data_IF_774480543111
#
_entry.id   IF_774480543111
#
_cell.length_a   1.000
_cell.length_b   1.000
_cell.length_c   1.000
_cell.angle_alpha   90.00
_cell.angle_beta   90.00
_cell.angle_gamma   90.00
#
_symmetry.space_group_name_H-M   'P 1'
#
loop_
_entity.id
_entity.type
_entity.pdbx_description
1 polymer ?
#
# COMPACT_ATOMS: atom_id res chain seq x y z
N UNK A 1 -14.02 -3.75 6.25
CA UNK A 1 -13.18 -2.64 6.40
C UNK A 1 -11.83 -3.08 5.33
N UNK A 2 -11.94 -2.31 4.04
CA UNK A 2 -10.58 -1.77 3.64
C UNK A 2 -9.30 -1.29 3.84
N UNK A 3 -8.36 -2.17 4.30
CA UNK A 3 -6.78 -1.44 5.09
C UNK A 3 -5.63 -1.02 3.28
N UNK A 4 -5.62 0.21 3.20
CA UNK A 4 -4.74 0.02 2.64
C UNK A 4 -3.74 1.28 2.95
N UNK A 5 -2.28 0.98 2.61
CA UNK A 5 -1.38 2.57 3.05
C UNK A 5 -1.72 4.04 2.17
N UNK A 6 -2.60 3.36 1.30
CA UNK A 6 -2.78 4.37 0.06
C UNK A 6 -4.12 5.28 0.39
N UNK A 7 -4.58 5.10 1.16
CA UNK A 7 -6.14 5.39 1.85
C UNK A 7 -5.10 6.45 2.54
N UNK A 8 -4.20 6.23 3.18
CA UNK A 8 -3.63 7.16 4.28
C UNK A 8 -2.58 8.08 4.12
N UNK A 9 -2.04 7.64 3.37
CA UNK A 9 -1.09 8.91 2.15
C UNK A 9 -2.03 10.59 1.96
N UNK A 10 -3.49 10.73 1.91
CA UNK A 10 -3.37 12.27 1.79
C UNK A 10 -3.82 12.96 2.83
N UNK A 11 -4.06 12.07 4.01
CA UNK A 11 -3.92 12.34 5.68
C UNK A 11 -2.99 13.29 6.11
N UNK A 12 -1.14 12.96 5.49
CA UNK A 12 -0.24 13.31 5.57
C UNK A 12 -0.70 15.41 5.87
N UNK A 13 -0.25 16.15 6.22
CA UNK A 13 -0.15 17.93 6.50
C UNK A 13 0.68 18.39 5.09
N UNK A 14 1.64 17.46 4.76
CA UNK A 14 2.37 17.95 3.93
C UNK A 14 2.23 18.00 2.89
N UNK A 15 1.30 16.18 2.61
CA UNK A 15 0.80 16.13 1.50
C UNK A 15 0.23 16.53 -0.08
N UNK A 16 -0.21 17.77 0.35
CA UNK A 16 -0.68 18.42 -0.98
C UNK A 16 0.46 19.49 -1.33
N UNK A 17 1.62 19.86 -0.60
CA UNK A 17 2.62 20.28 -0.37
C UNK A 17 3.83 19.66 -1.43
N UNK A 18 4.02 18.61 -0.91
CA UNK A 18 4.61 17.36 -1.62
C UNK A 18 4.67 16.53 -2.81
N UNK A 19 3.22 16.62 -3.03
CA UNK A 19 2.95 16.18 -4.48
C UNK A 19 2.95 18.09 -5.51
N UNK A 20 2.80 18.77 -4.99
CA UNK A 20 3.64 19.83 -6.21
C UNK A 20 4.89 19.74 -5.89
N UNK A 21 5.68 19.72 -5.60
CA UNK A 21 7.05 19.80 -5.33
C UNK A 21 7.70 18.53 -6.07
N UNK A 22 7.49 17.23 -5.65
CA UNK A 22 7.81 15.66 -6.68
C UNK A 22 7.32 14.76 -6.12
N UNK A 23 6.77 14.26 -7.03
CA UNK A 23 5.86 12.96 -6.45
C UNK A 23 6.85 11.93 -5.94
N UNK A 24 7.83 11.59 -6.46
CA UNK A 24 9.03 10.38 -6.04
C UNK A 24 8.94 10.89 -5.03
N UNK A 25 9.84 11.71 -3.99
CA UNK A 25 9.59 11.89 -3.20
C UNK A 25 8.91 12.03 -1.96
N UNK A 26 8.14 12.84 -2.45
CA UNK A 26 6.05 12.64 -1.30
C UNK A 26 5.90 11.08 -1.44
N UNK A 27 6.18 10.33 -2.50
CA UNK A 27 5.73 8.60 -2.31
C UNK A 27 6.69 8.26 -1.18
N UNK A 28 8.16 8.50 -1.26
CA UNK A 28 8.90 8.23 -0.03
C UNK A 28 8.67 8.54 1.21
N UNK A 29 8.33 10.03 1.10
CA UNK A 29 8.00 10.49 2.90
C UNK A 29 6.74 10.09 3.20
N UNK A 30 6.03 9.76 2.88
CA UNK A 30 4.65 9.38 2.94
C UNK A 30 4.46 7.93 3.28
N UNK A 31 5.62 6.92 2.69
CA UNK A 31 5.53 5.61 2.76
C UNK A 31 5.80 4.69 4.52
N UNK A 32 6.67 5.96 5.81
CA UNK A 32 6.67 5.38 6.91
C UNK A 32 5.45 5.63 7.72
N UNK A 33 4.71 7.06 7.51
CA UNK A 33 3.49 7.57 7.95
C UNK A 33 2.59 6.28 7.50
N UNK A 34 2.09 6.28 6.15
CA UNK A 34 0.81 4.90 5.77
C UNK A 34 1.50 3.63 6.25
N UNK A 35 2.60 3.07 7.02
CA UNK A 35 2.81 1.99 7.47
C UNK A 35 2.24 2.00 8.86
N UNK A 36 2.43 3.25 9.24
CA UNK A 36 2.20 3.77 11.28
C UNK A 36 0.66 3.36 10.87
N UNK A 37 0.00 4.22 10.21
CA UNK A 37 -1.32 4.23 9.87
C UNK A 37 -2.03 2.27 9.83
N UNK A 38 -2.00 1.94 8.81
CA UNK A 38 -2.02 0.99 8.32
C UNK A 38 -1.66 -0.28 10.04
N UNK A 39 -0.99 0.06 10.70
CA UNK A 39 -0.70 -0.37 11.62
C UNK A 39 -1.34 -0.57 12.91
N UNK A 40 -1.95 0.86 12.92
CA UNK A 40 -2.84 1.19 14.09
C UNK A 40 -4.76 0.55 13.92
N UNK A 41 -5.14 0.79 12.08
CA UNK A 41 -6.32 0.44 11.76
C UNK A 41 -6.19 -1.08 11.44
N UNK A 42 -5.03 -1.94 11.28
CA UNK A 42 -4.78 -3.32 11.61
C UNK A 42 -5.03 -4.22 12.99
N UNK A 43 -4.58 -3.38 14.31
CA UNK A 43 -4.86 -3.16 15.55
C UNK A 43 -6.35 -3.05 15.58
N UNK A 44 -6.87 -1.81 15.21
CA UNK A 44 -8.44 -1.37 15.87
C UNK A 44 -9.37 -3.02 15.12
N UNK A 45 -9.01 -3.45 13.78
CA UNK A 45 -9.78 -4.44 13.24
C UNK A 45 -9.38 -5.51 14.30
N UNK A 46 -8.34 -5.91 14.87
CA UNK A 46 -7.64 -7.06 15.70
C UNK A 46 -8.57 -7.14 17.13
N UNK A 47 -8.44 -6.00 17.70
CA UNK A 47 -9.44 -5.44 19.28
C UNK A 47 -10.67 -5.49 19.10
N UNK A 48 -11.33 -5.40 17.88
CA UNK A 48 -12.89 -5.39 18.03
C UNK A 48 -13.51 -6.43 17.14
N UNK A 49 -12.79 -7.60 16.48
CA UNK A 49 -12.81 -8.75 15.56
C UNK A 49 -13.46 -8.45 14.15
N UNK A 50 -13.41 -7.22 13.56
CA UNK A 50 -13.73 -6.73 12.72
C UNK A 50 -13.68 -7.49 11.35
N UNK A 51 -14.27 -7.64 10.44
CA UNK A 51 -14.09 -8.41 9.21
C UNK A 51 -13.07 -7.16 7.98
N UNK A 52 -12.33 -7.50 7.33
CA UNK A 52 -11.07 -6.66 6.47
C UNK A 52 -10.37 -7.48 5.93
N UNK A 53 -10.17 -6.58 4.67
CA UNK A 53 -9.31 -6.96 3.68
C UNK A 53 -7.68 -6.01 3.43
N UNK A 54 -7.06 -6.39 3.55
CA UNK A 54 -5.59 -6.03 3.78
C UNK A 54 -4.75 -6.10 2.63
N UNK A 55 -4.54 -4.89 2.07
CA UNK A 55 -3.97 -4.68 0.69
C UNK A 55 -2.28 -4.33 1.03
N UNK A 56 -2.19 -5.49 1.18
CA UNK A 56 -0.36 -5.54 0.68
C UNK A 56 0.65 -6.12 -0.43
N UNK A 57 1.80 -5.26 -0.86
CA UNK A 57 2.78 -5.60 -1.56
C UNK A 57 3.36 -6.86 -1.33
N UNK A 58 3.35 -7.45 -0.04
CA UNK A 58 4.48 -8.73 0.14
C UNK A 58 5.54 -8.52 0.09
N UNK A 59 5.92 -7.11 -0.04
CA UNK A 59 7.62 -6.90 -0.42
C UNK A 59 8.68 -8.05 1.02
N UNK A 60 8.23 -8.25 1.92
CA UNK A 60 8.83 -9.21 2.84
C UNK A 60 8.60 -10.10 3.28
N UNK A 61 8.57 -11.30 3.13
CA UNK A 61 7.77 -12.50 3.40
C UNK A 61 7.69 -12.99 4.90
N UNK A 62 8.78 -12.23 5.55
CA UNK A 62 8.51 -12.40 7.38
C UNK A 62 7.65 -11.30 8.09
N UNK A 63 7.59 -9.68 7.29
CA UNK A 63 6.58 -9.43 7.95
C UNK A 63 5.17 -9.80 7.56
N UNK A 64 5.04 -10.19 6.18
CA UNK A 64 3.66 -10.89 5.37
C UNK A 64 3.05 -12.02 6.79
N UNK A 65 4.01 -12.70 6.62
CA UNK A 65 4.01 -14.45 7.89
C UNK A 65 3.48 -13.67 9.55
N UNK A 66 3.95 -12.60 9.92
CA UNK A 66 4.29 -12.09 11.25
C UNK A 66 3.00 -11.37 11.38
N UNK A 67 2.00 -10.71 10.41
CA UNK A 67 1.17 -10.46 10.57
C UNK A 67 -0.18 -11.58 10.28
N UNK A 68 0.27 -12.26 9.77
CA UNK A 68 -0.91 -13.16 9.56
C UNK A 68 -0.90 -14.07 10.81
N UNK A 69 0.47 -14.27 11.24
CA UNK A 69 0.00 -14.85 12.68
C UNK A 69 -0.44 -14.26 13.97
N UNK A 70 -0.26 -12.94 14.00
CA UNK A 70 -1.06 -11.65 15.08
C UNK A 70 -2.48 -12.09 14.65
N UNK A 71 -3.39 -11.66 13.61
CA UNK A 71 -4.68 -12.20 13.14
C UNK A 71 -4.72 -13.86 13.47
N UNK A 72 -3.97 -14.35 13.20
CA UNK A 72 -4.26 -16.43 13.72
C UNK A 72 -4.86 -15.97 15.05
N UNK A 73 -3.87 -15.31 16.17
CA UNK A 73 -3.93 -15.41 17.46
C UNK A 73 -5.00 -15.20 18.49
N UNK A 74 -5.83 -14.27 17.21
CA UNK A 74 -7.67 -13.81 17.74
C UNK A 74 -8.95 -14.31 17.26
N UNK A 75 -8.14 -15.71 16.90
CA UNK A 75 -9.36 -16.52 16.53
C UNK A 75 -10.20 -15.88 15.26
N UNK A 76 -9.78 -15.58 14.48
CA UNK A 76 -10.03 -14.99 13.24
C UNK A 76 -9.63 -15.71 12.17
N UNK A 77 -10.73 -15.95 11.47
CA UNK A 77 -10.23 -17.03 9.99
C UNK A 77 -9.52 -16.10 8.54
N UNK A 78 -8.00 -16.57 9.02
CA UNK A 78 -7.17 -15.53 7.51
C UNK A 78 -7.70 -16.38 6.31
N UNK A 79 -7.45 -15.78 5.31
CA UNK A 79 -7.87 -16.24 3.62
C UNK A 79 -6.56 -15.03 3.16
N UNK A 80 -5.73 -15.62 2.75
CA UNK A 80 -4.90 -15.11 1.70
C UNK A 80 -4.68 -15.10 -0.22
N UNK A 81 -4.94 -14.01 -0.42
CA UNK A 81 -5.53 -14.02 -2.00
C UNK A 81 -3.67 -13.79 -2.89
N UNK A 82 -3.18 -13.95 -3.52
CA UNK A 82 -1.92 -13.84 -4.23
C UNK A 82 -2.09 -14.16 -5.70
N UNK A 83 -1.60 -12.84 -6.45
CA UNK A 83 -1.56 -12.68 -7.96
C UNK A 83 0.13 -12.74 -8.22
N UNK A 84 0.01 -14.02 -8.71
CA UNK A 84 1.14 -14.16 -9.92
C UNK A 84 1.34 -13.76 -11.19
N UNK A 85 1.81 -12.87 -11.55
CA UNK A 85 1.76 -12.13 -12.96
C UNK A 85 3.57 -11.82 -13.80
N UNK A 86 3.68 -12.42 -15.29
CA UNK A 86 5.01 -11.85 -15.32
C UNK A 86 5.38 -10.68 -15.14
N UNK A 87 6.95 -10.79 -14.86
CA UNK A 87 6.78 -9.24 -14.18
C UNK A 87 7.52 -8.30 -14.96
N UNK A 88 7.27 -8.50 -16.47
CA UNK A 88 7.19 -7.63 -17.41
C UNK A 88 5.85 -7.11 -17.69
N UNK A 89 4.68 -7.76 -17.40
CA UNK A 89 3.31 -7.64 -17.34
C UNK A 89 2.99 -6.33 -15.95
N UNK A 90 3.59 -6.89 -15.04
CA UNK A 90 3.65 -6.11 -13.66
C UNK A 90 4.17 -4.82 -13.87
N UNK A 91 5.47 -4.71 -14.62
CA UNK A 91 6.43 -3.08 -14.75
C UNK A 91 5.26 -2.49 -16.39
N UNK A 92 4.24 -3.01 -17.26
CA UNK A 92 4.00 -2.62 -17.81
C UNK A 92 2.73 -1.65 -16.93
N UNK A 93 1.99 -2.35 -16.19
CA UNK A 93 0.88 -2.33 -15.69
C UNK A 93 1.07 -0.89 -14.36
N UNK A 94 2.27 -0.89 -13.92
CA UNK A 94 2.91 -0.04 -13.40
C UNK A 94 2.98 1.41 -14.41
N UNK A 95 3.53 1.40 -15.50
CA UNK A 95 3.86 2.29 -16.46
C UNK A 95 2.67 3.23 -16.20
N UNK A 96 1.51 1.75 -16.86
CA UNK A 96 0.15 2.37 -17.59
C UNK A 96 -0.57 3.14 -16.34
N UNK A 97 -0.78 2.85 -15.26
CA UNK A 97 -1.24 3.35 -14.23
C UNK A 97 -1.05 4.87 -13.87
N UNK A 98 0.12 4.86 -14.17
CA UNK A 98 1.28 6.24 -13.90
C UNK A 98 0.69 7.01 -14.99
N UNK A 99 0.45 6.81 -16.55
CA UNK A 99 -0.37 7.45 -17.58
C UNK A 99 -1.66 7.93 -17.01
N UNK A 100 -2.05 7.04 -16.64
CA UNK A 100 -4.00 6.93 -16.51
C UNK A 100 -3.82 8.14 -15.45
N UNK A 101 -3.02 8.08 -14.20
CA UNK A 101 -3.72 9.24 -13.12
C UNK A 101 -3.01 10.52 -13.78
N UNK A 102 -1.67 10.75 -14.51
CA UNK A 102 -1.52 11.92 -14.93
C UNK A 102 -2.16 12.12 -16.24
N UNK A 103 -3.20 11.65 -17.02
CA UNK A 103 -4.07 11.83 -17.82
C UNK A 103 -5.20 13.06 -16.60
N UNK A 104 -5.99 11.99 -15.87
CA UNK A 104 -6.75 11.99 -15.10
C UNK A 104 -6.97 13.42 -14.21
N UNK A 105 -5.53 13.66 -13.63
CA UNK A 105 -5.70 14.80 -12.66
C UNK A 105 -4.45 15.39 -12.69
N UNK A 106 -3.47 15.75 -13.35
CA UNK A 106 -2.49 16.33 -14.53
C UNK A 106 -1.05 15.68 -13.55
N UNK A 107 -1.36 14.90 -12.49
CA UNK A 107 0.12 14.71 -11.89
C UNK A 107 -0.25 13.00 -11.66
N UNK A 108 0.77 12.16 -11.99
CA UNK A 108 1.10 10.76 -11.50
C UNK A 108 1.68 10.66 -10.33
N UNK A 109 1.70 8.90 -9.99
CA UNK A 109 2.55 9.02 -9.12
C UNK A 109 3.17 7.31 -9.27
N UNK A 110 3.91 6.67 -9.32
CA UNK A 110 4.51 5.49 -9.46
C UNK A 110 4.66 5.18 -7.83
N UNK A 111 3.69 3.82 -7.91
CA UNK A 111 3.58 2.68 -6.78
C UNK A 111 5.16 1.98 -6.83
N UNK A 112 5.77 1.69 -7.80
CA UNK A 112 6.95 1.51 -7.81
C UNK A 112 8.14 1.64 -8.93
N UNK A 113 9.45 2.18 -8.22
CA UNK A 113 10.18 2.66 -9.40
C UNK A 113 10.70 1.29 -10.58
N UNK A 114 10.48 0.76 -11.04
CA UNK A 114 11.33 -0.04 -12.14
C UNK A 114 12.66 0.23 -12.00
N UNK A 115 12.85 -0.89 -11.32
CA UNK A 115 14.64 -0.84 -10.95
C UNK A 115 15.10 -0.89 -12.62
N UNK A 116 15.66 -0.06 -13.29
CA UNK A 116 16.49 -0.43 -14.16
C UNK A 116 17.45 -1.38 -14.11
N UNK A 117 17.85 -2.34 -15.66
CA UNK A 117 18.68 -3.18 -15.05
C UNK A 117 19.67 -2.77 -16.53
#
# INVERSE_FOLDING_TARGET
>A
MDIDSDLYKPCHPAYSALMTQDDTLMAAFTRAHGRAWMALAEEYVRSHKLHAIIQETSQNARAVEGKMLAHRRTGTRIEALFMGVPQAMSNQGIVNRYFEQLADRGQGRPDRLPRCS
#
